data_IF_892121441179
#
_entry.id   IF_892121441179
#
_cell.length_a   1.000
_cell.length_b   1.000
_cell.length_c   1.000
_cell.angle_alpha   90.00
_cell.angle_beta   90.00
_cell.angle_gamma   90.00
#
_symmetry.space_group_name_H-M   'P 1'
#
loop_
_entity.id
_entity.type
_entity.pdbx_description
1 polymer ?
#
# COMPACT_ATOMS: atom_id res chain seq x y z
N UNK A 1 12.63 7.10 -1.88
CA UNK A 1 12.76 7.58 -3.71
C UNK A 1 11.47 8.03 -4.46
N UNK A 2 10.46 6.69 -4.70
CA UNK A 2 9.25 6.69 -5.78
C UNK A 2 8.32 8.03 -5.53
N UNK A 3 8.15 8.08 -4.34
CA UNK A 3 7.02 9.17 -3.58
C UNK A 3 7.90 10.52 -4.02
N UNK A 4 9.15 10.32 -3.35
CA UNK A 4 9.69 11.64 -3.76
C UNK A 4 9.82 12.49 -4.96
N UNK A 5 9.94 11.33 -5.96
CA UNK A 5 10.34 10.93 -7.51
C UNK A 5 8.93 11.88 -7.99
N UNK A 6 7.84 11.18 -7.84
CA UNK A 6 6.75 11.66 -8.18
C UNK A 6 6.23 13.14 -7.28
N UNK A 7 6.64 13.76 -6.39
CA UNK A 7 5.99 14.40 -5.89
C UNK A 7 6.81 15.94 -5.95
N UNK A 8 8.00 15.40 -6.70
CA UNK A 8 8.66 16.54 -6.57
C UNK A 8 9.24 16.94 -8.39
N UNK A 9 9.86 15.68 -8.73
CA UNK A 9 10.31 15.76 -10.21
C UNK A 9 9.49 15.80 -11.08
N UNK A 10 8.32 14.99 -10.83
CA UNK A 10 7.07 14.81 -11.96
C UNK A 10 6.26 15.95 -11.48
N UNK A 11 6.03 16.16 -10.30
CA UNK A 11 5.75 18.21 -10.37
C UNK A 11 6.15 19.06 -10.88
N UNK A 12 7.68 19.29 -10.76
CA UNK A 12 8.35 20.01 -11.06
C UNK A 12 8.49 19.82 -12.78
N UNK A 13 8.12 19.02 -13.69
CA UNK A 13 8.21 18.66 -14.89
C UNK A 13 6.17 19.57 -15.45
N UNK A 14 5.30 18.92 -14.66
CA UNK A 14 4.18 19.45 -14.70
C UNK A 14 4.12 21.33 -14.61
N UNK A 15 4.54 21.61 -13.87
CA UNK A 15 5.04 23.34 -14.02
C UNK A 15 4.75 23.87 -15.45
N UNK A 16 5.36 23.19 -16.50
CA UNK A 16 5.74 23.84 -17.64
C UNK A 16 4.15 23.43 -18.28
N UNK A 17 3.56 22.20 -17.96
CA UNK A 17 2.36 21.98 -18.62
C UNK A 17 1.26 23.27 -18.23
N UNK A 18 1.40 23.59 -16.78
CA UNK A 18 0.19 24.40 -16.31
C UNK A 18 0.70 25.52 -16.94
N UNK A 19 1.81 26.04 -17.48
CA UNK A 19 1.96 27.36 -17.77
C UNK A 19 1.40 27.28 -19.27
N UNK A 20 1.43 26.50 -20.52
CA UNK A 20 0.95 25.82 -21.79
C UNK A 20 -0.35 26.40 -21.44
N UNK A 21 -1.32 25.31 -20.46
CA UNK A 21 -2.51 24.94 -20.78
C UNK A 21 -3.31 25.84 -19.81
N UNK A 22 -2.70 26.39 -18.76
CA UNK A 22 -3.85 27.11 -17.66
C UNK A 22 -4.25 26.40 -16.89
N UNK A 23 -4.16 25.33 -16.41
CA UNK A 23 -4.56 23.83 -16.00
C UNK A 23 -3.73 23.60 -14.32
N UNK A 24 -4.12 24.14 -13.70
CA UNK A 24 -3.64 24.05 -12.26
C UNK A 24 -3.87 22.73 -11.81
N UNK A 25 -2.65 22.08 -11.05
CA UNK A 25 -3.51 20.50 -10.22
C UNK A 25 -3.28 20.94 -8.96
N UNK A 26 -3.95 19.85 -8.37
CA UNK A 26 -3.83 19.83 -6.81
C UNK A 26 -2.68 18.60 -6.71
N UNK A 27 -2.40 17.64 -7.38
CA UNK A 27 -1.47 16.52 -7.85
C UNK A 27 -0.80 16.85 -8.94
N UNK A 28 0.34 18.10 -8.92
CA UNK A 28 0.86 18.00 -10.62
C UNK A 28 1.89 17.04 -10.87
N UNK A 29 2.44 16.16 -9.89
CA UNK A 29 3.02 15.05 -10.03
C UNK A 29 2.18 13.93 -11.19
N UNK A 30 0.82 13.77 -10.24
CA UNK A 30 0.14 12.76 -10.87
C UNK A 30 -0.53 13.28 -11.74
N UNK A 31 -0.85 14.28 -12.24
CA UNK A 31 -1.57 14.84 -13.71
C UNK A 31 0.00 14.61 -14.25
N UNK A 32 1.01 15.12 -14.17
CA UNK A 32 2.07 14.61 -15.24
C UNK A 32 2.30 13.34 -15.27
N UNK A 33 2.28 12.05 -14.37
CA UNK A 33 1.66 10.72 -14.96
C UNK A 33 0.71 10.31 -15.58
N UNK A 34 -0.71 10.70 -15.66
CA UNK A 34 -1.46 10.72 -16.29
C UNK A 34 -1.46 11.25 -18.10
N UNK A 35 -0.87 12.30 -18.38
CA UNK A 35 -0.68 12.75 -18.63
C UNK A 35 0.10 12.05 -19.95
N UNK A 36 1.67 11.50 -19.20
CA UNK A 36 2.18 10.64 -20.06
C UNK A 36 2.06 9.11 -20.33
N UNK A 37 0.88 9.10 -19.84
CA UNK A 37 0.09 7.46 -19.89
C UNK A 37 -0.82 7.23 -20.94
N UNK A 38 -1.41 8.91 -21.55
CA UNK A 38 -1.68 9.43 -22.54
C UNK A 38 -1.13 8.92 -24.11
N UNK A 39 0.28 9.59 -23.88
CA UNK A 39 0.76 9.19 -24.93
C UNK A 39 1.31 7.72 -25.44
N UNK A 40 0.18 6.57 -24.92
CA UNK A 40 0.07 5.30 -25.58
C UNK A 40 -0.67 5.17 -27.11
N UNK A 41 -1.08 6.91 -27.31
CA UNK A 41 -2.12 7.00 -28.63
C UNK A 41 -1.32 8.08 -29.88
N UNK A 42 -0.62 8.40 -28.94
CA UNK A 42 0.60 9.34 -29.95
C UNK A 42 1.59 8.50 -30.82
N UNK A 43 1.40 7.85 -31.86
CA UNK A 43 2.52 7.35 -33.19
C UNK A 43 3.63 8.45 -32.72
N UNK A 44 3.39 9.72 -33.31
CA UNK A 44 4.74 10.54 -33.49
C UNK A 44 6.22 9.99 -33.13
N UNK A 45 6.08 9.62 -32.07
CA UNK A 45 7.39 9.23 -31.47
C UNK A 45 7.33 7.67 -30.78
N UNK A 46 8.96 6.68 -31.41
CA UNK A 46 8.52 5.55 -30.87
C UNK A 46 8.89 5.08 -29.28
N UNK A 47 9.25 6.31 -28.89
CA UNK A 47 9.45 6.56 -27.34
C UNK A 47 8.09 6.23 -26.63
N UNK A 48 7.43 6.85 -27.45
CA UNK A 48 6.19 7.35 -26.45
C UNK A 48 5.57 6.17 -25.65
N UNK A 49 5.38 4.57 -26.54
CA UNK A 49 4.61 3.53 -26.01
C UNK A 49 5.46 3.40 -24.25
N UNK A 50 7.04 3.13 -24.57
CA UNK A 50 7.49 2.82 -23.51
C UNK A 50 7.27 4.15 -22.21
N UNK A 51 7.41 5.03 -22.68
CA UNK A 51 7.10 5.83 -21.38
C UNK A 51 5.83 6.38 -21.29
N UNK A 52 4.45 5.80 -22.02
CA UNK A 52 3.36 5.44 -21.20
C UNK A 52 3.29 4.13 -20.19
N UNK A 53 3.97 3.33 -20.83
CA UNK A 53 4.18 1.87 -19.95
C UNK A 53 5.02 1.95 -18.39
N UNK A 54 5.99 2.98 -18.80
CA UNK A 54 6.72 3.34 -17.62
C UNK A 54 5.75 4.44 -16.30
N UNK A 55 5.10 5.02 -17.17
CA UNK A 55 3.93 6.18 -16.22
C UNK A 55 3.25 5.23 -15.81
N UNK A 56 2.35 4.50 -16.22
CA UNK A 56 1.48 3.51 -15.81
C UNK A 56 2.16 2.59 -14.51
N UNK A 57 3.32 2.37 -14.41
CA UNK A 57 3.97 1.50 -13.49
C UNK A 57 4.21 2.15 -12.53
N UNK A 58 4.45 3.76 -12.76
CA UNK A 58 4.95 4.52 -11.57
C UNK A 58 3.81 5.10 -11.23
N UNK A 59 2.47 5.27 -11.25
CA UNK A 59 1.64 5.54 -10.98
C UNK A 59 0.76 4.38 -10.20
N UNK A 60 0.36 3.33 -10.74
CA UNK A 60 0.30 1.82 -10.15
C UNK A 60 1.16 1.91 -8.59
N UNK A 61 1.94 1.61 -8.56
CA UNK A 61 2.85 1.50 -7.49
C UNK A 61 2.86 3.07 -6.63
N UNK A 62 2.81 4.10 -7.04
CA UNK A 62 2.69 5.01 -6.12
C UNK A 62 1.43 5.09 -5.60
N UNK A 63 0.15 5.04 -5.94
CA UNK A 63 -1.30 4.73 -5.61
C UNK A 63 -1.21 3.43 -4.46
N UNK A 64 -0.47 2.48 -4.82
CA UNK A 64 -0.75 1.34 -4.10
C UNK A 64 -0.09 1.78 -2.37
N UNK A 65 1.76 2.25 -2.70
CA UNK A 65 2.14 2.57 -1.58
C UNK A 65 1.20 4.12 -0.79
N UNK A 66 0.76 4.80 -0.91
CA UNK A 66 -0.14 5.98 -0.86
C UNK A 66 -1.12 5.85 -0.49
N UNK A 67 -2.01 4.95 -1.25
CA UNK A 67 -4.04 4.91 -1.24
C UNK A 67 -4.04 3.55 -0.67
N UNK A 68 -3.47 2.46 -1.06
CA UNK A 68 -3.91 1.14 -0.30
C UNK A 68 -3.15 0.41 0.20
N UNK A 69 -1.57 0.47 0.66
CA UNK A 69 -1.01 -0.45 1.64
C UNK A 69 -1.42 0.20 2.97
N UNK A 70 -1.28 1.45 3.27
CA UNK A 70 -1.69 2.16 4.56
C UNK A 70 -2.76 2.24 5.18
N UNK A 71 -4.15 1.24 4.19
CA UNK A 71 -5.50 1.42 4.63
C UNK A 71 -5.57 -0.40 4.25
N UNK A 72 -4.60 -0.71 4.41
CA UNK A 72 -4.96 -2.57 4.71
C UNK A 72 -5.60 -2.58 5.87
N UNK A 73 -7.10 -3.17 5.64
CA UNK A 73 -7.88 -3.83 6.89
C UNK A 73 -7.42 -5.04 7.31
N UNK A 74 -7.38 -5.27 9.17
CA UNK A 74 -7.15 -6.29 9.81
C UNK A 74 -8.70 -7.05 9.94
N UNK A 75 -8.91 -7.67 8.92
CA UNK A 75 -9.84 -8.54 8.96
C UNK A 75 -9.84 -9.69 10.54
N UNK A 76 -8.64 -9.46 11.27
CA UNK A 76 -8.49 -10.72 12.58
C UNK A 76 -8.83 -9.80 13.65
N UNK A 77 -9.77 -8.63 14.10
CA UNK A 77 -10.10 -7.51 14.39
C UNK A 77 -11.13 -8.42 15.58
N UNK A 78 -12.20 -8.90 14.50
CA UNK A 78 -13.04 -9.58 14.67
C UNK A 78 -13.05 -10.75 16.22
N UNK A 79 -12.12 -11.35 15.87
CA UNK A 79 -11.55 -12.25 16.20
C UNK A 79 -10.47 -12.14 17.77
N UNK A 80 -9.90 -11.25 17.58
CA UNK A 80 -9.36 -10.25 18.50
C UNK A 80 -10.36 -9.86 19.44
N UNK A 81 -10.93 -9.16 19.07
CA UNK A 81 -11.72 -8.32 20.18
C UNK A 81 -12.57 -9.49 21.27
N UNK A 82 -13.29 -10.40 20.26
CA UNK A 82 -13.89 -11.51 20.92
C UNK A 82 -13.03 -12.05 22.20
N UNK A 83 -11.99 -12.58 21.57
CA UNK A 83 -10.79 -13.19 22.45
C UNK A 83 -10.33 -12.40 23.84
N UNK A 84 -10.19 -11.16 23.53
CA UNK A 84 -9.75 -10.15 24.46
C UNK A 84 -11.21 -9.50 25.61
N UNK A 85 -12.69 -9.81 24.73
CA UNK A 85 -13.37 -9.17 25.78
C UNK A 85 -14.33 -11.02 26.55
N UNK A 86 -13.51 -11.98 25.97
CA UNK A 86 -13.83 -13.62 26.99
C UNK A 86 -12.82 -13.31 28.10
N UNK A 87 -11.60 -12.90 27.40
CA UNK A 87 -10.24 -12.73 28.67
C UNK A 87 -10.47 -12.01 29.66
N UNK A 88 -11.17 -10.61 29.33
CA UNK A 88 -11.43 -9.78 30.47
C UNK A 88 -12.74 -10.35 31.54
N UNK A 89 -13.33 -11.08 30.82
CA UNK A 89 -14.96 -11.22 31.44
C UNK A 89 -14.23 -12.55 32.45
N UNK A 90 -13.30 -13.14 31.54
CA UNK A 90 -12.99 -14.56 32.94
C UNK A 90 -12.06 -13.77 33.87
N UNK A 91 -10.84 -12.92 33.82
CA UNK A 91 -9.60 -12.53 34.41
C UNK A 91 -9.82 -11.00 35.09
N UNK A 92 -10.90 -10.37 34.81
CA UNK A 92 -11.33 -8.85 35.30
C UNK A 92 -9.87 -8.31 34.36
N UNK A 93 -9.39 -7.21 35.83
CA UNK A 93 -8.47 -6.26 36.01
C UNK A 93 -6.89 -6.96 35.15
N UNK A 94 -7.11 -8.48 35.98
CA UNK A 94 -6.00 -8.97 35.88
C UNK A 94 -5.22 -9.94 34.15
N UNK A 95 -6.58 -9.43 33.18
CA UNK A 95 -6.52 -10.18 32.09
C UNK A 95 -5.48 -10.09 31.26
N UNK A 96 -4.90 -8.73 31.06
CA UNK A 96 -3.50 -8.21 30.74
C UNK A 96 -2.46 -9.42 31.29
N UNK A 97 -2.22 -10.00 32.26
CA UNK A 97 -1.34 -10.19 32.89
C UNK A 97 -0.43 -11.18 32.41
N UNK A 98 0.37 -11.26 31.27
CA UNK A 98 0.96 -12.25 30.33
C UNK A 98 1.58 -13.38 31.20
N UNK A 99 1.66 -13.42 32.35
CA UNK A 99 2.16 -14.24 33.15
C UNK A 99 1.21 -15.58 33.68
N UNK A 100 0.11 -15.63 32.93
CA UNK A 100 -0.76 -16.62 33.33
C UNK A 100 -1.15 -17.57 32.06
N UNK A 101 -0.13 -18.25 31.80
CA UNK A 101 -0.72 -19.36 30.81
C UNK A 101 -1.32 -20.19 31.40
N UNK A 102 -1.18 -20.59 32.55
CA UNK A 102 -2.07 -21.70 33.39
C UNK A 102 -3.40 -21.97 33.55
N UNK A 103 -4.14 -20.60 33.13
CA UNK A 103 -5.69 -20.30 33.58
C UNK A 103 -6.58 -20.88 32.10
N UNK A 104 -6.03 -20.61 30.67
CA UNK A 104 -6.75 -21.01 29.59
C UNK A 104 -7.87 -21.78 29.40
N UNK A 105 -8.83 -21.56 29.75
CA UNK A 105 -10.30 -22.07 29.47
C UNK A 105 -10.19 -22.68 27.71
N UNK A 106 -10.61 -23.74 27.39
CA UNK A 106 -10.65 -24.70 26.12
C UNK A 106 -10.81 -23.30 25.21
N UNK A 107 -12.28 -22.13 25.93
CA UNK A 107 -12.87 -21.27 24.65
C UNK A 107 -11.61 -20.44 24.21
N UNK A 108 -10.56 -19.89 25.90
CA UNK A 108 -10.43 -18.72 25.21
C UNK A 108 -9.13 -19.68 24.52
N UNK A 109 -8.57 -20.47 24.17
CA UNK A 109 -7.30 -21.48 23.83
C UNK A 109 -8.25 -21.25 22.52
N UNK A 110 -9.20 -21.88 21.80
CA UNK A 110 -10.53 -22.15 20.73
C UNK A 110 -10.22 -20.55 19.86
N UNK A 111 -10.52 -19.69 20.87
CA UNK A 111 -10.63 -18.20 20.01
C UNK A 111 -9.24 -17.91 19.77
N UNK A 112 -8.08 -17.60 20.66
CA UNK A 112 -6.69 -17.81 20.48
C UNK A 112 -6.19 -18.16 19.31
N UNK A 113 -6.30 -19.36 19.43
CA UNK A 113 -6.10 -20.03 17.56
C UNK A 113 -6.42 -20.11 16.57
N UNK A 114 -7.93 -19.35 16.60
CA UNK A 114 -8.66 -18.69 15.47
C UNK A 114 -8.28 -17.60 15.22
N UNK A 115 -7.90 -16.56 16.16
CA UNK A 115 -7.55 -15.02 15.80
C UNK A 115 -6.00 -15.48 15.40
N UNK A 116 -4.92 -15.90 15.86
CA UNK A 116 -3.38 -16.34 15.36
C UNK A 116 -3.47 -16.98 14.05
N UNK A 117 -4.27 -17.41 13.38
CA UNK A 117 -4.53 -18.41 12.49
C UNK A 117 -4.91 -17.41 11.48
N UNK A 118 -5.74 -16.44 11.28
CA UNK A 118 -6.68 -15.71 10.83
C UNK A 118 -5.45 -14.48 10.63
N UNK A 119 -4.64 -14.02 11.67
CA UNK A 119 -3.86 -12.87 11.75
C UNK A 119 -2.27 -13.39 10.75
N UNK A 120 -1.95 -14.65 11.00
CA UNK A 120 -1.03 -14.86 10.24
C UNK A 120 -1.26 -15.50 9.03
N UNK A 121 -2.73 -15.57 8.54
CA UNK A 121 -2.89 -15.79 6.87
C UNK A 121 -2.73 -14.23 5.83
N UNK A 122 -3.35 -13.21 6.70
CA UNK A 122 -3.12 -11.98 6.22
C UNK A 122 -1.86 -11.44 6.13
N UNK A 123 -1.15 -11.96 7.46
CA UNK A 123 0.34 -11.09 7.22
C UNK A 123 0.99 -11.54 6.22
N UNK A 124 1.13 -12.79 6.01
CA UNK A 124 1.44 -14.01 4.82
C UNK A 124 1.12 -13.42 3.73
N UNK A 125 -0.35 -12.90 3.33
CA UNK A 125 -0.66 -12.64 2.12
C UNK A 125 -0.18 -11.18 2.15
N UNK A 126 -0.37 -10.07 3.00
CA UNK A 126 0.83 -8.85 3.24
C UNK A 126 2.11 -8.72 2.41
N UNK A 127 3.12 -10.04 2.66
CA UNK A 127 4.14 -9.70 2.93
C UNK A 127 4.23 -10.04 1.29
N UNK A 128 3.24 -11.33 0.91
CA UNK A 128 3.68 -11.55 -0.39
C UNK A 128 3.31 -10.24 -1.76
N UNK A 129 2.51 -9.75 -1.32
CA UNK A 129 1.92 -8.49 -2.04
C UNK A 129 3.06 -7.02 -1.72
N UNK A 130 3.65 -6.82 -0.31
CA UNK A 130 5.06 -6.10 -0.08
C UNK A 130 6.00 -6.57 -1.04
N UNK A 131 6.40 -7.79 -1.12
CA UNK A 131 7.41 -8.24 -1.75
C UNK A 131 7.66 -8.34 -3.56
N UNK A 132 6.19 -8.13 -3.52
CA UNK A 132 5.34 -8.28 -5.43
C UNK A 132 5.91 -6.79 -5.67
N UNK A 133 5.51 -5.70 -5.13
CA UNK A 133 5.13 -4.73 -5.45
C UNK A 133 7.03 -3.62 -4.99
N UNK A 134 7.90 -4.63 -4.64
CA UNK A 134 9.47 -4.03 -4.42
C UNK A 134 9.73 -4.35 -5.54
N UNK A 135 9.60 -5.86 -6.14
CA UNK A 135 9.88 -6.32 -7.14
C UNK A 135 9.78 -5.48 -8.57
N UNK A 136 8.40 -5.06 -8.46
CA UNK A 136 7.96 -4.51 -9.18
C UNK A 136 8.79 -2.70 -9.46
N UNK A 137 9.17 -1.89 -8.33
CA UNK A 137 9.68 -0.87 -8.21
C UNK A 137 11.13 -1.45 -8.66
N UNK A 138 11.98 -2.21 -7.91
CA UNK A 138 13.30 -2.49 -8.67
C UNK A 138 13.45 -2.78 -10.09
N UNK A 139 12.57 -2.90 -10.70
CA UNK A 139 12.52 -3.06 -12.24
C UNK A 139 12.48 -1.81 -12.98
N UNK A 140 11.59 -0.77 -12.48
CA UNK A 140 11.43 0.04 -12.81
C UNK A 140 12.23 1.46 -12.61
N UNK A 141 13.40 1.30 -11.86
CA UNK A 141 14.20 2.08 -10.89
C UNK A 141 14.96 3.10 -12.42
N UNK A 142 15.07 2.19 -13.43
CA UNK A 142 16.09 2.81 -14.28
C UNK A 142 15.14 3.82 -14.91
N UNK A 143 13.78 4.10 -15.15
CA UNK A 143 12.95 4.85 -15.86
C UNK A 143 12.70 6.06 -14.73
N UNK A 144 13.20 5.87 -13.43
CA UNK A 144 13.08 6.81 -12.36
C UNK A 144 14.35 8.41 -12.29
N UNK A 145 14.96 7.42 -13.40
CA UNK A 145 16.13 8.82 -13.50
C UNK A 145 16.58 9.35 -14.70
N UNK A 146 16.00 8.84 -15.85
CA UNK A 146 15.80 8.95 -17.38
C UNK A 146 14.95 10.29 -17.78
#
# INVERSE_FOLDING_TARGET
MLKDFIEIEKAYMWTWHEKETNNKSEQPGVSHLLWEMGLDNDDSWKGNKTQASNAREQYELYDWWTNQRPYRVDDAMEEWEAYHTLKKDIYGDDADNFFRDDLDTPELEKLQKKWLTKSSKIEKHNLKEDESMLIRLIKIRSSLWT
#
